data_IF_008601833266
#
_entry.id   IF_008601833266
#
_cell.length_a   1.000
_cell.length_b   1.000
_cell.length_c   1.000
_cell.angle_alpha   90.00
_cell.angle_beta   90.00
_cell.angle_gamma   90.00
#
_symmetry.space_group_name_H-M   'P 1'
#
loop_
_entity.id
_entity.type
_entity.pdbx_description
1 polymer ?
#
# COMPACT_ATOMS: atom_id res chain seq x y z
N UNK A 1 -17.20 -16.49 -15.00
CA UNK A 1 -16.03 -17.01 -13.01
C UNK A 1 -16.80 -15.14 -12.86
N UNK A 2 -17.50 -15.02 -11.46
CA UNK A 2 -18.10 -13.65 -10.99
C UNK A 2 -16.97 -13.28 -10.10
N UNK A 3 -16.82 -12.47 -9.99
CA UNK A 3 -15.41 -11.56 -8.91
C UNK A 3 -16.62 -10.43 -8.38
N UNK A 4 -16.56 -10.33 -7.11
CA UNK A 4 -17.22 -8.95 -6.60
C UNK A 4 -16.43 -8.20 -5.78
N UNK A 5 -15.92 -7.42 -5.75
CA UNK A 5 -15.22 -6.78 -4.96
C UNK A 5 -15.48 -6.12 -3.69
N UNK A 6 -15.53 -6.77 -2.56
CA UNK A 6 -16.10 -7.11 -1.33
C UNK A 6 -15.08 -5.70 -0.14
N UNK A 7 -14.25 -5.09 -0.50
CA UNK A 7 -13.92 -3.84 0.01
C UNK A 7 -12.43 -3.20 -0.64
N UNK A 8 -12.08 -1.79 -0.40
CA UNK A 8 -11.31 -0.75 -1.71
C UNK A 8 -10.73 0.41 -0.03
N UNK A 9 -9.61 0.16 0.14
CA UNK A 9 -8.95 0.45 1.27
C UNK A 9 -7.58 1.24 1.37
N UNK A 10 -7.37 2.41 1.73
CA UNK A 10 -6.25 2.78 1.19
C UNK A 10 -4.91 2.46 2.88
N UNK A 11 -3.71 1.80 2.67
CA UNK A 11 -3.24 1.33 3.97
C UNK A 11 -2.16 2.44 3.91
N UNK A 12 -2.00 2.97 5.22
CA UNK A 12 -0.60 3.59 5.36
C UNK A 12 0.58 3.37 6.28
N UNK A 13 1.51 3.78 6.06
CA UNK A 13 2.75 3.60 6.57
C UNK A 13 2.50 3.78 8.28
N UNK A 14 2.80 2.37 9.08
CA UNK A 14 2.70 2.26 10.34
C UNK A 14 2.49 3.25 11.53
N UNK A 15 3.64 4.09 11.35
CA UNK A 15 4.56 5.15 11.81
C UNK A 15 4.53 6.72 11.10
N UNK A 16 4.64 7.47 11.07
CA UNK A 16 4.89 8.75 9.78
C UNK A 16 6.04 9.17 9.48
N UNK A 17 5.93 9.39 7.98
CA UNK A 17 6.93 9.29 7.51
C UNK A 17 7.89 10.98 8.06
N UNK A 18 9.34 10.85 8.09
CA UNK A 18 9.67 12.17 8.74
C UNK A 18 9.41 13.13 7.52
N UNK A 19 9.07 14.82 8.58
CA UNK A 19 8.95 15.54 7.28
C UNK A 19 9.96 15.71 5.99
N UNK A 20 11.18 15.73 6.46
CA UNK A 20 12.20 15.90 5.17
C UNK A 20 12.00 14.97 4.37
N UNK A 21 11.62 13.68 4.82
CA UNK A 21 11.41 12.11 3.28
C UNK A 21 9.81 11.92 3.04
N UNK A 22 9.46 13.60 3.05
CA UNK A 22 8.20 13.94 2.46
C UNK A 22 7.92 13.93 1.14
N UNK A 23 9.20 14.06 0.39
CA UNK A 23 8.95 14.62 -1.11
C UNK A 23 10.22 13.62 -1.76
N UNK A 24 10.48 13.07 -2.79
CA UNK A 24 11.54 12.17 -2.90
C UNK A 24 12.05 12.85 -4.45
N UNK A 25 12.86 13.08 -5.10
CA UNK A 25 13.34 13.79 -6.47
C UNK A 25 13.17 12.60 -7.36
N UNK A 26 12.64 12.77 -8.76
CA UNK A 26 12.74 11.02 -9.76
C UNK A 26 13.84 11.90 -10.29
N UNK A 27 14.99 10.31 -10.60
CA UNK A 27 16.03 10.89 -11.54
C UNK A 27 15.76 10.91 -12.70
N UNK A 28 16.59 10.92 -13.77
CA UNK A 28 16.21 11.38 -14.90
C UNK A 28 15.79 9.85 -15.51
N UNK A 29 16.69 8.80 -15.68
CA UNK A 29 15.99 7.69 -15.53
C UNK A 29 14.93 7.08 -15.59
N UNK A 30 14.32 7.48 -14.21
CA UNK A 30 12.85 7.23 -13.56
C UNK A 30 11.29 8.28 -14.59
N UNK A 31 11.98 9.22 -14.89
CA UNK A 31 11.12 10.17 -15.76
C UNK A 31 11.13 9.81 -17.22
N UNK A 32 12.06 8.99 -18.03
CA UNK A 32 12.25 8.45 -18.72
C UNK A 32 11.46 7.03 -18.99
N UNK A 33 11.21 6.63 -18.01
CA UNK A 33 10.65 5.51 -17.59
C UNK A 33 9.29 5.56 -18.37
N UNK A 34 8.70 4.55 -19.00
CA UNK A 34 7.71 4.32 -19.23
C UNK A 34 6.85 4.15 -17.85
N UNK A 35 5.18 5.52 -17.17
CA UNK A 35 4.81 5.30 -16.67
C UNK A 35 3.64 4.22 -17.09
N UNK A 36 3.83 2.63 -16.14
CA UNK A 36 3.15 1.83 -16.35
C UNK A 36 2.74 1.37 -15.01
N UNK A 37 1.58 0.39 -14.93
CA UNK A 37 1.50 -0.19 -13.58
C UNK A 37 2.02 -1.85 -13.99
N UNK A 38 2.72 -2.21 -13.28
CA UNK A 38 3.25 -3.62 -13.01
C UNK A 38 1.58 -4.67 -12.50
N UNK A 39 1.13 -5.57 -13.56
CA UNK A 39 -0.01 -6.28 -12.82
C UNK A 39 0.85 -7.64 -12.67
N UNK A 40 0.73 -8.19 -10.76
CA UNK A 40 0.94 -9.44 -10.89
C UNK A 40 -0.02 -9.83 -10.11
N UNK A 41 -0.41 -11.01 -10.21
CA UNK A 41 -0.69 -11.93 -9.63
C UNK A 41 -0.64 -12.96 -9.10
N UNK A 42 -0.74 -13.46 -7.80
CA UNK A 42 -0.37 -14.94 -6.82
C UNK A 42 -1.65 -15.79 -6.64
N UNK A 43 -1.18 -16.91 -6.77
CA UNK A 43 -2.58 -18.08 -6.17
C UNK A 43 -1.79 -18.81 -5.14
N UNK A 44 -2.40 -19.26 -4.11
CA UNK A 44 -2.07 -19.36 -2.79
C UNK A 44 -3.51 -20.85 -2.26
N UNK A 45 -2.51 -21.93 -2.07
CA UNK A 45 -3.55 -23.39 -1.70
C UNK A 45 -4.03 -23.07 -0.20
N UNK A 46 -5.47 -23.24 0.02
CA UNK A 46 -5.82 -23.50 1.25
C UNK A 46 -4.59 -24.68 2.45
N UNK A 47 -4.62 -23.70 3.40
CA UNK A 47 -3.33 -24.65 4.40
C UNK A 47 -4.26 -25.86 5.19
N UNK A 48 -5.37 -25.53 5.08
CA UNK A 48 -6.48 -26.68 5.72
C UNK A 48 -8.15 -26.58 5.31
N UNK A 49 -8.69 -27.43 5.16
CA UNK A 49 -9.84 -27.70 4.32
C UNK A 49 -11.08 -27.28 5.31
N UNK A 50 -11.11 -27.68 6.67
CA UNK A 50 -12.36 -27.63 7.55
C UNK A 50 -12.21 -26.09 8.53
N UNK A 51 -11.52 -25.20 8.23
CA UNK A 51 -11.76 -23.81 8.78
C UNK A 51 -13.36 -23.04 7.83
N UNK A 52 -13.78 -22.55 9.06
CA UNK A 52 -14.85 -21.69 8.46
C UNK A 52 -14.02 -20.46 6.97
N UNK A 53 -14.25 -20.11 6.08
CA UNK A 53 -13.38 -19.65 5.25
C UNK A 53 -13.39 -18.32 5.11
N UNK A 54 -14.84 -17.71 6.27
CA UNK A 54 -15.09 -15.70 6.29
C UNK A 54 -14.38 -15.82 7.25
N UNK A 55 -14.20 -16.33 8.56
CA UNK A 55 -13.07 -16.04 9.76
C UNK A 55 -11.13 -16.14 8.66
N UNK A 56 -10.92 -17.85 8.06
CA UNK A 56 -9.69 -17.08 7.50
C UNK A 56 -9.74 -15.73 6.25
N UNK A 57 -10.50 -15.81 5.69
CA UNK A 57 -10.45 -14.64 4.62
C UNK A 57 -10.29 -13.18 5.49
N UNK A 58 -11.02 -12.70 6.40
CA UNK A 58 -11.11 -11.84 7.86
C UNK A 58 -9.84 -11.67 8.38
N UNK A 59 -8.82 -12.40 8.74
CA UNK A 59 -8.16 -12.76 9.57
C UNK A 59 -6.60 -12.72 8.54
N UNK A 60 -6.81 -13.59 7.52
CA UNK A 60 -5.59 -13.56 6.26
C UNK A 60 -5.68 -11.81 6.14
N UNK A 61 -7.31 -11.25 5.38
CA UNK A 61 -7.28 -9.77 5.37
C UNK A 61 -6.10 -8.66 6.12
N UNK A 62 -7.00 -9.11 7.74
CA UNK A 62 -6.29 -8.42 8.90
C UNK A 62 -4.47 -8.42 8.49
N UNK A 63 -3.59 -9.63 8.63
CA UNK A 63 -2.85 -9.75 8.29
C UNK A 63 -1.92 -8.88 7.52
N UNK A 64 -2.53 -9.04 6.33
CA UNK A 64 -2.37 -8.81 4.84
C UNK A 64 -1.94 -6.97 5.22
N UNK A 65 -3.10 -6.61 5.35
CA UNK A 65 -2.92 -5.23 5.88
C UNK A 65 -1.99 -4.72 7.31
N UNK A 66 -1.99 -5.51 8.10
CA UNK A 66 -1.07 -4.72 9.23
C UNK A 66 0.29 -5.05 8.54
N UNK A 67 0.89 -6.36 7.77
CA UNK A 67 2.29 -6.38 7.51
C UNK A 67 2.23 -5.02 6.60
N UNK A 68 1.54 -5.45 5.34
CA UNK A 68 1.76 -3.57 4.38
C UNK A 68 1.76 -2.88 5.06
N UNK A 69 1.14 -2.30 6.01
CA UNK A 69 1.94 -1.06 6.91
C UNK A 69 2.81 -0.90 7.74
N UNK A 70 2.64 -1.70 7.76
CA UNK A 70 4.75 -2.00 8.50
C UNK A 70 5.30 -2.31 7.47
N UNK A 71 5.69 -2.63 6.70
CA UNK A 71 6.48 -2.72 5.03
C UNK A 71 6.53 -1.24 4.68
N UNK A 72 5.78 -0.46 5.17
CA UNK A 72 5.64 0.78 3.79
C UNK A 72 6.23 2.02 4.56
N UNK A 73 6.82 1.32 6.06
CA UNK A 73 7.55 2.49 7.05
C UNK A 73 9.06 2.82 6.22
N UNK A 74 9.97 1.41 6.39
CA UNK A 74 11.60 1.68 5.01
C UNK A 74 10.58 1.70 3.88
N UNK A 75 10.08 1.57 3.12
CA UNK A 75 8.99 1.51 1.86
C UNK A 75 8.30 2.80 1.53
N UNK A 76 8.31 3.91 2.09
CA UNK A 76 7.86 5.22 2.09
C UNK A 76 6.99 5.82 0.83
N UNK A 77 7.91 5.87 0.01
CA UNK A 77 7.81 6.00 -1.25
C UNK A 77 6.84 4.81 -1.81
N UNK A 78 6.04 4.23 -1.97
CA UNK A 78 5.08 3.36 -2.18
C UNK A 78 3.85 3.84 -1.80
N UNK A 79 4.03 4.47 -0.48
CA UNK A 79 2.47 4.67 -0.14
C UNK A 79 2.55 6.74 -0.85
N UNK A 80 3.55 6.92 -1.32
CA UNK A 80 3.38 8.03 -2.16
C UNK A 80 2.34 8.69 -3.33
N UNK A 81 2.68 9.57 -3.75
CA UNK A 81 1.69 10.18 -4.76
C UNK A 81 3.00 10.83 -5.76
N UNK A 82 2.79 10.01 -7.57
CA UNK A 82 3.84 10.68 -8.11
C UNK A 82 2.96 12.52 -8.69
N UNK A 83 4.04 13.18 -8.39
CA UNK A 83 3.42 14.41 -8.94
C UNK A 83 4.46 15.73 -10.37
N UNK A 84 3.68 15.53 -11.19
CA UNK A 84 4.42 16.37 -12.27
C UNK A 84 5.24 15.66 -12.97
N UNK A 85 5.49 14.01 -12.77
CA UNK A 85 6.60 13.45 -13.24
C UNK A 85 7.82 13.57 -13.04
N UNK A 86 7.74 14.43 -11.55
CA UNK A 86 8.87 14.87 -11.15
C UNK A 86 9.46 14.98 -9.58
N UNK A 87 8.40 14.02 -9.23
CA UNK A 87 8.20 14.33 -7.38
C UNK A 87 7.54 13.14 -7.28
N UNK A 88 7.87 12.27 -5.98
CA UNK A 88 6.92 11.17 -5.15
C UNK A 88 6.76 12.50 -4.25
N UNK A 89 5.36 12.41 -3.37
CA UNK A 89 4.79 13.26 -2.13
C UNK A 89 4.17 12.04 -1.64
N UNK A 90 4.76 11.87 -0.41
CA UNK A 90 3.96 11.14 0.47
C UNK A 90 3.00 12.26 1.64
N UNK A 91 2.16 11.67 2.04
CA UNK A 91 1.10 12.83 2.83
C UNK A 91 1.02 12.08 4.18
N UNK A 92 1.83 12.26 5.28
CA UNK A 92 1.72 12.09 6.33
C UNK A 92 0.08 12.18 6.77
N UNK A 93 -0.87 11.91 7.41
CA UNK A 93 -1.95 12.10 8.05
C UNK A 93 -1.63 12.40 9.02
N UNK A 94 -1.22 14.09 8.97
CA UNK A 94 -2.23 14.68 10.57
C UNK A 94 -3.35 14.43 11.27
N UNK A 95 -3.16 14.23 12.22
CA UNK A 95 -3.98 13.77 12.85
C UNK A 95 -4.63 15.23 13.78
N UNK A 96 -5.29 15.63 12.88
CA UNK A 96 -5.93 17.32 13.49
C UNK A 96 -7.11 16.63 13.45
N UNK A 97 -7.30 16.31 15.14
CA UNK A 97 -7.91 16.83 15.72
C UNK A 97 -7.97 17.24 17.22
N UNK A 98 -8.08 18.66 16.99
CA UNK A 98 -8.24 19.29 17.87
C UNK A 98 -9.27 20.28 17.40
N UNK A 99 -10.56 20.07 17.94
CA UNK A 99 -11.73 21.00 18.50
C UNK A 99 -12.41 20.32 18.98
#
# INVERSE_FOLDING_TARGET
>A
MEIEIISKEEVKPASPTPLHLTTFKLSLLDQLARHEYFNLVYFFSPMNQSTILNDVISKRRQRLKQSLSRTLVPFYLLAGKVKDNLHIVVKNSQKNNVN
#
